data_IF_588488705610
#
_entry.id   IF_588488705610
#
_cell.length_a   1.000
_cell.length_b   1.000
_cell.length_c   1.000
_cell.angle_alpha   90.00
_cell.angle_beta   90.00
_cell.angle_gamma   90.00
#
_symmetry.space_group_name_H-M   'P 1'
#
loop_
_entity.id
_entity.type
_entity.pdbx_description
1 polymer ?
#
# COMPACT_ATOMS: atom_id res chain seq x y z
N UNK A 1 1.64 -8.48 0.38
CA UNK A 1 0.27 -8.05 -0.25
C UNK A 1 -0.34 -9.13 -1.76
N UNK A 2 -0.26 -10.00 -1.74
CA UNK A 2 -0.57 -10.86 -3.02
C UNK A 2 -2.21 -11.04 -2.25
N UNK A 3 -2.76 -11.26 -1.17
CA UNK A 3 -4.19 -11.60 -0.48
C UNK A 3 -4.99 -10.38 -0.66
N UNK A 4 -4.99 -9.28 -0.51
CA UNK A 4 -5.54 -8.37 -1.01
C UNK A 4 -5.23 -8.04 -2.43
N UNK A 5 -4.11 -8.06 -2.73
CA UNK A 5 -4.86 -7.86 -4.34
C UNK A 5 -5.57 -8.58 -5.20
N UNK A 6 -6.27 -9.92 -4.50
CA UNK A 6 -6.55 -11.18 -5.67
C UNK A 6 -8.23 -11.24 -4.89
N UNK A 7 -8.44 -11.28 -6.06
CA UNK A 7 -10.36 -10.79 -5.52
C UNK A 7 -10.80 -12.36 -4.98
N UNK A 8 -9.76 -13.53 -5.27
CA UNK A 8 -10.33 -15.17 -4.73
C UNK A 8 -10.09 -14.78 -3.32
N UNK A 9 -8.67 -14.37 -2.84
CA UNK A 9 -8.77 -14.38 -1.54
C UNK A 9 -9.94 -13.41 -1.11
N UNK A 10 -9.91 -12.50 -1.54
CA UNK A 10 -10.97 -10.95 -0.74
C UNK A 10 -12.82 -12.38 -0.63
N UNK A 11 -12.80 -12.64 -1.64
CA UNK A 11 -13.72 -13.86 -1.28
C UNK A 11 -13.98 -15.00 0.15
N UNK A 12 -13.08 -15.51 -0.22
CA UNK A 12 -12.47 -16.20 0.77
C UNK A 12 -12.47 -15.65 2.33
N UNK A 13 -12.19 -14.67 2.39
CA UNK A 13 -12.28 -13.98 3.40
C UNK A 13 -13.49 -13.68 4.22
N UNK A 14 -14.26 -12.86 2.97
CA UNK A 14 -16.04 -12.92 3.29
C UNK A 14 -16.60 -14.57 3.85
N UNK A 15 -16.43 -15.29 2.53
CA UNK A 15 -17.24 -16.56 3.34
C UNK A 15 -16.65 -17.53 4.19
N UNK A 16 -15.19 -17.61 4.94
CA UNK A 16 -14.73 -18.30 5.62
C UNK A 16 -14.43 -17.68 7.01
N UNK A 17 -14.17 -16.54 6.77
CA UNK A 17 -12.91 -15.72 7.84
C UNK A 17 -14.03 -14.29 8.22
N UNK A 18 -15.02 -14.04 7.88
CA UNK A 18 -16.02 -13.01 8.13
C UNK A 18 -15.72 -11.89 8.93
N UNK A 19 -15.36 -12.73 10.33
CA UNK A 19 -14.66 -11.75 11.71
C UNK A 19 -13.51 -11.75 11.65
N UNK A 20 -12.25 -11.96 10.79
CA UNK A 20 -10.98 -11.93 10.52
C UNK A 20 -10.81 -10.51 10.62
N UNK A 21 -9.49 -9.92 11.32
CA UNK A 21 -9.53 -8.15 11.55
C UNK A 21 -8.10 -8.24 10.52
N UNK A 22 -8.36 -6.99 9.78
CA UNK A 22 -6.93 -7.04 8.89
C UNK A 22 -6.25 -6.10 9.45
N UNK A 23 -4.84 -6.27 8.97
CA UNK A 23 -3.62 -4.81 10.18
C UNK A 23 -2.98 -4.96 8.34
N UNK A 24 -3.18 -3.60 7.74
CA UNK A 24 -2.69 -3.15 6.48
C UNK A 24 -2.14 -1.83 6.31
N UNK A 25 -0.50 -2.20 6.27
CA UNK A 25 0.68 -1.15 6.10
C UNK A 25 0.76 -0.69 4.88
N UNK A 26 0.37 0.15 4.45
CA UNK A 26 0.70 0.89 3.36
C UNK A 26 2.22 2.04 3.42
N UNK A 27 2.64 2.78 2.07
CA UNK A 27 3.66 3.38 2.57
C UNK A 27 3.58 4.24 1.09
N UNK A 28 4.40 5.73 1.63
CA UNK A 28 4.55 6.45 -0.02
C UNK A 28 5.15 5.33 -1.08
N UNK A 29 4.70 6.14 -2.09
CA UNK A 29 4.60 4.94 -3.15
C UNK A 29 5.86 5.10 -3.74
N UNK A 30 6.78 5.91 -4.21
CA UNK A 30 8.23 6.01 -4.51
C UNK A 30 8.93 5.42 -3.23
N UNK A 31 8.78 5.85 -2.16
CA UNK A 31 9.84 4.76 -1.10
C UNK A 31 9.30 3.16 -1.10
N UNK A 32 8.28 2.73 -1.13
CA UNK A 32 7.84 1.38 -1.42
C UNK A 32 8.24 0.89 -2.48
N UNK A 33 8.23 1.66 -4.09
CA UNK A 33 8.48 0.76 -5.26
C UNK A 33 10.61 0.58 -5.29
N UNK A 34 11.16 1.88 -4.68
CA UNK A 34 12.59 1.78 -4.38
C UNK A 34 12.91 0.67 -3.52
N UNK A 35 12.10 -0.14 -2.46
CA UNK A 35 12.14 -0.99 -1.04
C UNK A 35 12.02 -2.19 -2.23
N UNK A 36 10.93 -2.01 -2.54
CA UNK A 36 10.59 -3.83 -3.33
C UNK A 36 11.30 -4.24 -4.54
N UNK A 37 11.99 -3.19 -4.90
CA UNK A 37 12.97 -3.41 -5.87
C UNK A 37 14.32 -3.87 -5.77
N UNK A 38 14.56 -3.14 -4.75
CA UNK A 38 16.16 -3.38 -3.99
C UNK A 38 16.09 -4.73 -3.04
N UNK A 39 14.43 -4.72 -2.58
CA UNK A 39 14.37 -6.52 -1.94
C UNK A 39 14.41 -7.35 -2.49
N UNK A 40 13.75 -7.25 -3.97
CA UNK A 40 14.36 -8.36 -5.69
C UNK A 40 15.64 -8.82 -5.61
N UNK A 41 16.52 -7.29 -5.70
CA UNK A 41 17.53 -7.06 -6.76
C UNK A 41 18.52 -8.32 -5.30
N UNK A 42 18.30 -8.33 -3.97
CA UNK A 42 18.78 -8.66 -2.92
C UNK A 42 18.71 -10.28 -3.10
N UNK A 43 17.21 -10.47 -3.58
CA UNK A 43 16.98 -12.21 -3.82
C UNK A 43 17.99 -12.87 -5.42
N UNK A 44 18.52 -11.97 -5.82
CA UNK A 44 19.48 -12.70 -6.94
C UNK A 44 18.74 -12.42 -8.44
N UNK A 45 17.06 -11.48 -8.21
CA UNK A 45 16.84 -11.72 -9.13
C UNK A 45 17.08 -10.55 -10.53
N UNK A 46 17.47 -11.00 -12.14
CA UNK A 46 17.50 -10.09 -12.88
C UNK A 46 16.16 -9.04 -13.43
N UNK A 47 16.20 -7.47 -12.92
CA UNK A 47 15.03 -7.00 -13.22
C UNK A 47 15.47 -6.30 -14.17
N UNK A 48 14.73 -5.89 -15.30
CA UNK A 48 14.84 -4.53 -16.17
C UNK A 48 15.04 -3.16 -15.34
N UNK A 49 15.41 -2.38 -16.63
CA UNK A 49 15.81 -1.09 -15.82
C UNK A 49 14.35 -0.63 -15.27
N UNK A 50 14.20 0.37 -14.40
CA UNK A 50 13.46 0.94 -13.77
C UNK A 50 12.16 1.68 -14.61
N UNK A 51 12.80 2.97 -14.96
CA UNK A 51 12.63 3.57 -16.20
C UNK A 51 10.94 2.68 -17.13
N UNK A 52 11.58 1.19 -17.63
CA UNK A 52 10.63 0.30 -18.11
C UNK A 52 9.36 0.70 -17.50
N UNK A 53 9.31 0.05 -16.29
CA UNK A 53 8.71 -0.30 -14.74
C UNK A 53 7.25 0.80 -15.04
N UNK A 54 7.29 2.12 -15.76
CA UNK A 54 5.64 2.86 -15.21
C UNK A 54 4.28 2.17 -16.13
N UNK A 55 3.72 2.26 -15.12
CA UNK A 55 2.36 1.02 -15.17
C UNK A 55 2.12 -0.02 -15.35
N UNK A 56 1.49 -0.95 -15.89
CA UNK A 56 1.30 -2.22 -15.13
C UNK A 56 2.44 -3.44 -15.48
N UNK A 57 2.12 -4.19 -14.58
CA UNK A 57 3.10 -5.17 -14.59
C UNK A 57 2.96 -6.55 -15.53
N UNK A 58 4.34 -6.57 -16.18
CA UNK A 58 4.59 -7.46 -17.26
C UNK A 58 5.33 -8.48 -16.41
N UNK A 59 5.40 -9.57 -16.93
CA UNK A 59 6.14 -10.90 -16.55
C UNK A 59 7.52 -10.86 -16.49
N UNK A 60 8.14 -10.08 -17.39
CA UNK A 60 9.70 -9.87 -17.58
C UNK A 60 10.10 -9.03 -16.09
N UNK A 61 8.96 -8.40 -15.57
CA UNK A 61 9.34 -7.12 -14.26
C UNK A 61 9.05 -7.89 -12.75
N UNK A 62 9.20 -9.35 -13.06
CA UNK A 62 8.61 -9.90 -12.06
C UNK A 62 8.20 -9.87 -10.78
N UNK A 63 7.46 -8.82 -11.37
CA UNK A 63 5.96 -8.38 -10.57
C UNK A 63 6.52 -7.25 -9.54
N UNK A 64 7.69 -6.36 -9.96
CA UNK A 64 7.90 -5.05 -9.74
C UNK A 64 7.43 -4.03 -10.62
N UNK A 65 6.01 -2.94 -10.78
CA UNK A 65 6.02 -2.14 -11.71
C UNK A 65 5.25 -0.86 -10.68
N UNK A 66 4.85 0.40 -11.34
CA UNK A 66 4.30 1.33 -10.65
C UNK A 66 2.52 1.14 -10.43
N UNK A 67 2.10 0.23 -11.14
CA UNK A 67 0.36 -0.33 -10.68
C UNK A 67 0.43 -0.75 -9.72
N UNK A 68 1.31 -1.45 -8.77
CA UNK A 68 1.77 -2.19 -7.76
C UNK A 68 1.48 -1.13 -6.48
N UNK A 69 1.81 0.04 -6.98
CA UNK A 69 1.98 1.40 -5.91
C UNK A 69 0.38 1.81 -5.61
N UNK A 70 -0.64 1.32 -6.70
CA UNK A 70 -1.67 1.95 -6.45
C UNK A 70 -2.34 1.11 -5.20
N UNK A 71 -2.39 1.83 -4.03
CA UNK A 71 -2.88 0.89 -2.58
C UNK A 71 -4.59 1.55 -2.51
N UNK A 72 -4.65 2.58 -3.31
CA UNK A 72 -6.14 2.66 -3.21
C UNK A 72 -6.95 2.05 -4.26
N UNK A 73 -6.41 1.13 -4.96
CA UNK A 73 -7.00 0.03 -6.09
C UNK A 73 -7.20 -1.03 -5.10
N UNK A 74 -6.38 -1.27 -3.95
CA UNK A 74 -6.11 -2.76 -3.32
C UNK A 74 -6.82 -2.91 -2.18
N UNK A 75 -7.19 -1.15 -1.55
CA UNK A 75 -7.95 -1.12 -0.43
C UNK A 75 -9.05 -1.05 -1.29
N UNK A 76 -9.63 -0.20 -2.08
CA UNK A 76 -11.21 -0.85 -2.68
C UNK A 76 -11.88 -1.89 -2.87
N UNK A 77 -10.64 -2.98 -2.88
CA UNK A 77 -10.92 -4.18 -3.20
C UNK A 77 -11.50 -4.90 -1.84
N UNK A 78 -11.30 -4.10 -0.59
CA UNK A 78 -11.88 -4.66 0.90
C UNK A 78 -13.19 -3.77 1.20
N UNK A 79 -13.58 -3.47 -0.24
CA UNK A 79 -15.52 -3.47 0.20
C UNK A 79 -15.94 -2.52 1.10
N UNK A 80 -15.00 -1.11 1.49
CA UNK A 80 -15.04 0.13 2.76
C UNK A 80 -15.58 1.11 2.26
N UNK A 81 -15.64 0.96 1.06
CA UNK A 81 -16.25 2.60 -0.34
C UNK A 81 -17.05 2.25 -0.91
N UNK A 82 -18.18 2.63 -1.10
CA UNK A 82 -19.01 2.61 -2.10
C UNK A 82 -18.27 3.31 -3.46
N UNK A 83 -17.88 2.80 -4.68
CA UNK A 83 -17.81 2.88 -5.99
C UNK A 83 -18.86 2.83 -6.67
N UNK A 84 -18.43 4.42 -7.92
CA UNK A 84 -19.33 4.02 -8.89
C UNK A 84 -18.78 3.08 -9.92
N UNK A 85 -19.70 3.16 -10.64
CA UNK A 85 -18.91 2.78 -11.91
C UNK A 85 -17.59 3.22 -12.85
N UNK A 86 -18.31 4.37 -12.60
CA UNK A 86 -16.88 6.03 -13.07
C UNK A 86 -15.58 5.07 -12.53
N UNK A 87 -15.76 5.19 -11.24
CA UNK A 87 -14.52 4.96 -10.22
C UNK A 87 -13.99 3.58 -10.03
N UNK A 88 -14.97 2.76 -10.36
CA UNK A 88 -14.50 1.58 -10.64
C UNK A 88 -13.85 1.28 -11.70
N UNK A 89 -13.95 2.06 -12.86
CA UNK A 89 -12.98 2.04 -14.53
C UNK A 89 -11.79 3.18 -14.23
N UNK A 90 -11.38 3.84 -13.44
CA UNK A 90 -10.57 4.92 -13.08
C UNK A 90 -9.42 4.02 -12.28
N UNK A 91 -10.15 2.98 -11.41
CA UNK A 91 -9.19 2.14 -10.09
C UNK A 91 -8.94 0.74 -10.76
N UNK A 92 -9.69 0.08 -12.26
CA UNK A 92 -9.31 -0.73 -12.79
C UNK A 92 -8.11 -0.69 -13.75
N UNK A 93 -7.48 0.34 -14.06
CA UNK A 93 -6.29 1.28 -14.73
C UNK A 93 -4.90 0.63 -14.43
N UNK A 94 -5.44 -0.57 -12.88
CA UNK A 94 -4.36 -1.68 -12.59
C UNK A 94 -4.03 -2.42 -13.05
N UNK A 95 -3.02 -2.99 -13.90
CA UNK A 95 -3.08 -3.85 -14.91
C UNK A 95 -3.88 -3.61 -16.50
N UNK A 96 -3.38 -3.19 -17.39
CA UNK A 96 -3.64 -3.29 -18.95
C UNK A 96 -4.16 -4.39 -18.95
N UNK A 97 -4.66 -5.18 -19.46
CA UNK A 97 -5.02 -6.27 -20.18
C UNK A 97 -6.01 -7.54 -19.25
N UNK A 98 -5.76 -8.64 -18.85
CA UNK A 98 -6.29 -9.74 -18.18
C UNK A 98 -7.01 -9.37 -16.84
N UNK A 99 -5.86 -8.40 -16.22
CA UNK A 99 -6.11 -8.42 -14.33
C UNK A 99 -7.61 -7.28 -14.65
N UNK A 100 -7.66 -6.24 -15.26
CA UNK A 100 -8.86 -5.42 -15.05
C UNK A 100 -9.95 -5.58 -15.50
N UNK A 101 -9.94 -6.58 -16.54
CA UNK A 101 -11.00 -7.64 -16.93
C UNK A 101 -11.66 -8.41 -16.06
N UNK A 102 -10.48 -9.22 -15.39
CA UNK A 102 -10.64 -10.03 -13.92
C UNK A 102 -11.19 -9.35 -12.95
N UNK A 103 -10.66 -7.90 -12.48
CA UNK A 103 -10.91 -7.62 -11.24
C UNK A 103 -12.51 -7.04 -12.08
N UNK A 104 -13.15 -6.59 -12.86
CA UNK A 104 -14.53 -6.23 -13.08
C UNK A 104 -15.38 -7.19 -12.85
N UNK A 105 -14.98 -8.37 -13.66
CA UNK A 105 -15.39 -9.44 -13.37
C UNK A 105 -15.93 -10.22 -12.32
N UNK A 106 -15.06 -9.92 -11.55
CA UNK A 106 -15.10 -10.71 -9.89
C UNK A 106 -15.28 -9.74 -9.00
N UNK A 107 -14.70 -8.46 -8.88
CA UNK A 107 -15.29 -7.42 -7.89
C UNK A 107 -16.78 -6.87 -8.33
N UNK A 108 -17.56 -7.65 -7.08
CA UNK A 108 -19.15 -7.00 -7.56
C UNK A 108 -18.93 -5.79 -6.65
N UNK A 109 -19.61 -4.74 -7.69
CA UNK A 109 -20.15 -3.42 -6.88
C UNK A 109 -21.09 -4.11 -5.64
N UNK A 110 -20.85 -3.29 -4.62
CA UNK A 110 -21.79 -3.05 -3.50
C UNK A 110 -21.56 -3.93 -2.59
N UNK A 111 -20.37 -4.85 -2.60
CA UNK A 111 -20.35 -6.11 -1.77
C UNK A 111 -19.58 -5.57 -0.17
N UNK A 112 -20.34 -4.85 0.48
CA UNK A 112 -19.31 -4.68 1.88
C UNK A 112 -18.87 -6.13 2.17
N UNK A 113 -17.42 -5.83 2.46
CA UNK A 113 -16.86 -6.85 3.62
C UNK A 113 -16.97 -6.73 4.73
N UNK A 114 -17.46 -7.82 6.17
CA UNK A 114 -17.59 -7.74 7.06
C UNK A 114 -16.40 -7.52 7.65
N UNK A 115 -15.54 -7.76 7.34
CA UNK A 115 -13.98 -7.78 7.87
C UNK A 115 -13.38 -6.73 8.18
N UNK A 116 -13.19 -5.95 9.57
CA UNK A 116 -11.97 -4.58 9.49
C UNK A 116 -11.25 -4.31 9.45
N UNK A 117 -10.35 -3.31 9.19
CA UNK A 117 -9.26 -3.20 8.84
C UNK A 117 -8.79 -1.99 9.75
N UNK A 118 -7.36 -2.20 10.24
CA UNK A 118 -6.69 -1.72 10.91
C UNK A 118 -5.35 -0.67 10.11
N UNK A 119 -5.60 0.57 9.51
CA UNK A 119 -4.53 0.94 8.06
C UNK A 119 -3.68 1.52 9.17
N UNK A 120 -2.70 1.74 8.81
CA UNK A 120 -1.21 2.23 9.21
C UNK A 120 -0.06 2.63 7.87
N UNK A 121 0.02 3.50 8.03
CA UNK A 121 1.77 3.81 7.13
C UNK A 121 2.58 3.43 7.81
N UNK A 122 3.76 2.86 6.74
CA UNK A 122 4.79 2.36 7.51
C UNK A 122 6.11 3.40 8.19
N UNK A 123 5.86 4.37 7.68
CA UNK A 123 6.50 5.41 9.00
C UNK A 123 6.36 5.64 9.78
N UNK A 124 4.99 5.49 10.66
CA UNK A 124 4.79 5.16 11.83
C UNK A 124 5.20 4.34 12.42
N UNK A 125 5.87 3.22 12.21
CA UNK A 125 6.49 2.37 12.70
C UNK A 125 8.09 2.85 13.11
N UNK A 126 8.10 3.44 12.73
CA UNK A 126 9.81 4.60 12.50
C UNK A 126 9.63 6.11 13.69
N UNK A 127 8.18 6.22 13.57
CA UNK A 127 7.99 7.64 14.44
C UNK A 127 9.26 7.33 15.63
N UNK A 128 9.87 8.95 15.76
CA UNK A 128 10.32 9.28 16.75
C UNK A 128 9.83 10.01 17.82
N UNK A 129 8.31 10.33 18.16
CA UNK A 129 7.74 10.76 18.55
C UNK A 129 7.05 9.73 19.56
N UNK A 130 7.74 9.51 20.50
CA UNK A 130 7.68 8.07 22.02
C UNK A 130 6.12 8.41 22.05
N UNK A 131 5.19 9.41 22.12
CA UNK A 131 3.44 9.22 22.59
C UNK A 131 2.75 8.97 21.64
N UNK A 132 3.40 9.06 20.49
CA UNK A 132 2.12 8.58 19.31
C UNK A 132 3.34 7.33 18.95
N UNK A 133 4.26 6.69 19.25
CA UNK A 133 4.34 5.19 19.57
C UNK A 133 3.71 4.34 20.57
N UNK A 134 3.49 5.05 21.75
CA UNK A 134 2.77 4.39 22.16
C UNK A 134 1.28 4.32 22.32
N UNK A 135 1.17 5.28 21.44
CA UNK A 135 -0.97 5.79 20.99
C UNK A 135 -1.13 4.41 20.11
N UNK A 136 -0.09 4.11 19.25
CA UNK A 136 0.37 3.27 18.07
C UNK A 136 -0.56 2.15 18.68
N UNK A 137 0.86 1.33 19.09
CA UNK A 137 0.56 0.13 20.18
C UNK A 137 -0.52 0.27 20.86
N UNK A 138 -1.25 1.73 21.62
CA UNK A 138 -2.62 0.94 22.42
C UNK A 138 -3.67 0.95 21.66
N UNK A 139 -3.62 1.98 20.29
CA UNK A 139 -4.87 1.81 19.48
C UNK A 139 -4.67 0.52 18.71
N UNK A 140 -3.80 -0.31 18.38
CA UNK A 140 -3.80 -1.92 17.81
C UNK A 140 -3.98 -2.42 18.96
N UNK A 141 -3.70 -2.30 19.98
CA UNK A 141 -3.81 -3.25 20.84
C UNK A 141 -5.59 -3.61 21.21
N UNK A 142 -5.96 -2.20 21.67
CA UNK A 142 -7.56 -2.06 21.37
C UNK A 142 -8.06 -2.90 19.76
N UNK A 143 -7.47 -2.59 19.08
CA UNK A 143 -8.21 -3.26 17.83
C UNK A 143 -8.04 -4.84 17.64
N UNK A 144 -7.35 -5.23 18.11
CA UNK A 144 -6.76 -6.53 18.25
C UNK A 144 -7.97 -7.07 19.37
N UNK A 145 -8.17 -6.24 20.03
CA UNK A 145 -8.84 -6.68 21.38
C UNK A 145 -7.80 -7.66 22.71
N UNK A 146 -6.69 -7.29 22.25
CA UNK A 146 -5.68 -8.19 23.57
C UNK A 146 -6.44 -7.40 25.27
N UNK A 147 -6.00 -8.12 25.95
CA UNK A 147 -5.83 -7.49 27.25
C UNK A 147 -4.83 -7.45 27.60
N UNK A 148 -2.94 -8.32 27.07
CA UNK A 148 -2.27 -8.14 27.44
C UNK A 148 -1.63 -6.64 26.48
N UNK A 149 -0.43 -6.29 27.43
CA UNK A 149 0.45 -5.00 26.31
C UNK A 149 0.60 -5.79 25.33
N UNK A 150 0.61 -5.08 24.15
CA UNK A 150 1.56 -5.37 22.61
C UNK A 150 3.00 -5.19 23.41
N UNK A 151 4.17 -5.92 23.00
CA UNK A 151 5.61 -5.65 23.11
C UNK A 151 5.64 -4.58 22.32
N UNK A 152 7.01 -3.51 22.61
CA UNK A 152 7.34 -2.92 21.74
C UNK A 152 7.85 -3.42 20.50
N UNK A 153 7.68 -2.58 19.57
CA UNK A 153 7.98 -2.65 17.87
C UNK A 153 9.42 -3.10 18.13
N UNK A 154 9.99 -4.15 17.46
CA UNK A 154 11.32 -4.29 17.19
C UNK A 154 11.52 -3.90 16.08
N UNK A 155 12.17 -2.97 15.50
CA UNK A 155 12.99 -2.15 14.40
C UNK A 155 14.08 -3.27 13.70
N UNK A 156 13.51 -4.26 13.44
CA UNK A 156 14.12 -4.98 12.00
C UNK A 156 15.08 -4.82 11.07
N UNK A 157 15.88 -4.51 10.87
CA UNK A 157 16.67 -3.88 10.03
C UNK A 157 16.51 -5.61 9.20
N UNK A 158 16.36 -5.94 8.22
CA UNK A 158 16.70 -6.62 6.95
C UNK A 158 18.16 -6.95 7.03
N UNK A 159 19.16 -8.16 7.19
CA UNK A 159 20.13 -7.83 6.80
C UNK A 159 19.74 -8.43 5.01
N UNK A 160 19.27 -7.43 4.21
CA UNK A 160 19.92 -7.42 2.62
C UNK A 160 21.66 -7.65 2.98
N UNK A 161 21.14 -9.10 2.27
CA UNK A 161 22.73 -9.64 1.68
C UNK A 161 23.13 -9.22 0.67
N UNK A 162 24.58 -8.77 0.52
CA UNK A 162 25.71 -8.56 -0.01
C UNK A 162 25.45 -8.66 -1.43
N UNK A 163 23.90 -8.35 -2.09
CA UNK A 163 24.08 -9.10 -4.05
C UNK A 163 23.15 -7.60 -4.68
N UNK A 164 23.99 -7.56 -5.49
CA UNK A 164 23.93 -6.71 -6.05
C UNK A 164 23.65 -4.86 -6.00
N UNK A 165 24.16 -4.17 -6.86
CA UNK A 165 24.22 -2.45 -6.57
C UNK A 165 22.80 -2.34 -6.52
N UNK A 166 22.25 -1.62 -5.14
CA UNK A 166 20.90 -0.97 -5.10
C UNK A 166 20.71 0.00 -5.50
N UNK A 167 19.67 0.40 -6.26
CA UNK A 167 19.61 1.65 -6.86
C UNK A 167 18.98 2.87 -5.62
N UNK A 168 19.23 4.26 -5.96
CA UNK A 168 18.63 5.28 -5.40
C UNK A 168 17.92 5.70 -6.37
N UNK A 169 16.91 5.48 -5.79
CA UNK A 169 15.68 6.46 -6.78
C UNK A 169 15.26 7.88 -7.13
N UNK A 170 16.31 8.71 -6.13
CA UNK A 170 16.50 9.64 -6.36
C UNK A 170 17.33 9.91 -7.34
N UNK A 171 17.91 9.28 -8.37
CA UNK A 171 19.01 9.90 -9.27
C UNK A 171 18.43 10.05 -10.18
N UNK A 172 19.13 10.50 -11.13
CA UNK A 172 18.19 11.37 -12.34
C UNK A 172 17.39 10.35 -13.27
N UNK A 173 18.54 8.80 -13.38
CA UNK A 173 17.98 7.94 -14.38
C UNK A 173 17.05 7.83 -13.67
N UNK A 174 16.40 7.52 -12.62
CA UNK A 174 14.91 7.17 -12.64
C UNK A 174 13.70 7.97 -12.35
N UNK A 175 13.80 9.03 -12.80
CA UNK A 175 13.02 10.61 -13.08
C UNK A 175 11.48 10.16 -13.54
N UNK A 176 11.67 9.36 -14.42
CA UNK A 176 10.17 9.18 -15.40
C UNK A 176 8.89 7.84 -14.28
N UNK A 177 10.24 7.17 -13.63
CA UNK A 177 9.19 5.87 -12.65
C UNK A 177 8.43 6.88 -11.60
N UNK A 178 9.79 7.46 -10.83
CA UNK A 178 9.23 9.02 -10.08
C UNK A 178 8.47 9.44 -10.17
N UNK A 179 8.07 10.06 -11.33
CA UNK A 179 7.08 11.09 -12.05
C UNK A 179 5.63 10.10 -11.38
N UNK A 180 5.91 8.94 -12.09
CA UNK A 180 4.63 8.20 -12.23
C UNK A 180 4.32 7.65 -10.69
N UNK A 181 5.04 7.02 -10.59
CA UNK A 181 4.74 6.74 -8.88
C UNK A 181 4.24 8.33 -8.03
N UNK A 182 4.63 9.24 -7.61
CA UNK A 182 4.02 10.81 -6.99
C UNK A 182 2.54 10.69 -7.87
N UNK A 183 2.88 10.58 -8.98
CA UNK A 183 1.35 10.77 -9.43
C UNK A 183 0.41 10.02 -8.90
N UNK A 184 0.88 8.55 -8.76
CA UNK A 184 -0.01 6.78 -8.44
C UNK A 184 -0.44 7.54 -7.00
N UNK A 185 0.92 8.25 -6.25
CA UNK A 185 0.35 8.87 -4.65
C UNK A 185 -0.47 9.90 -4.53
N UNK A 186 -0.59 10.94 -5.20
CA UNK A 186 -1.50 11.84 -4.77
C UNK A 186 -2.63 11.42 -4.95
N UNK A 187 -2.86 10.38 -6.02
CA UNK A 187 -4.03 9.99 -6.39
C UNK A 187 -4.43 9.38 -5.10
N UNK A 188 -3.77 8.20 -4.80
CA UNK A 188 -3.83 7.54 -3.99
C UNK A 188 -4.52 7.85 -2.17
N UNK A 189 -3.53 9.18 -2.03
CA UNK A 189 -3.70 9.39 -1.13
C UNK A 189 -4.88 10.49 -0.49
N UNK A 190 -5.11 11.13 -1.73
CA UNK A 190 -6.79 11.78 -1.66
C UNK A 190 -7.49 11.23 -1.59
N UNK A 191 -7.87 9.92 -2.43
CA UNK A 191 -9.22 8.91 -2.41
C UNK A 191 -8.92 7.85 -0.74
N UNK A 192 -7.85 7.77 -0.68
CA UNK A 192 -7.66 7.04 0.96
C UNK A 192 -8.41 7.93 2.16
N UNK A 193 -7.71 9.25 2.29
CA UNK A 193 -8.40 10.52 3.18
C UNK A 193 -10.09 10.57 2.68
N UNK A 194 -10.12 10.77 1.89
CA UNK A 194 -11.61 11.19 1.35
C UNK A 194 -12.64 10.54 1.19
N UNK A 195 -12.39 8.58 1.37
CA UNK A 195 -13.08 7.88 0.74
C UNK A 195 -13.19 6.83 2.01
N UNK A 196 -12.04 6.37 1.61
CA UNK A 196 -11.78 4.87 2.75
C UNK A 196 -11.59 5.22 3.96
N UNK A 197 -11.43 5.98 4.87
CA UNK A 197 -11.34 6.89 5.74
C UNK A 197 -12.07 7.37 6.40
N UNK A 198 -13.46 7.09 5.86
CA UNK A 198 -14.98 7.46 6.08
C UNK A 198 -15.53 6.13 6.65
N UNK A 199 -15.02 5.06 6.45
CA UNK A 199 -15.91 4.03 6.62
C UNK A 199 -15.86 3.72 7.94
N UNK A 200 -16.71 3.29 9.38
CA UNK A 200 -17.04 2.79 10.35
C UNK A 200 -16.00 1.52 10.59
N UNK A 201 -15.48 0.67 9.58
CA UNK A 201 -14.49 -0.36 9.90
C UNK A 201 -12.83 -0.38 9.40
N UNK A 202 -12.89 1.44 9.09
CA UNK A 202 -11.74 1.32 9.09
C UNK A 202 -11.12 2.19 9.87
N UNK A 203 -10.20 1.86 10.86
CA UNK A 203 -9.06 2.18 12.00
C UNK A 203 -7.54 2.81 11.79
N UNK A 204 -7.39 3.80 12.24
CA UNK A 204 -6.10 4.04 12.26
C UNK A 204 -5.87 4.93 13.18
N UNK A 205 -4.54 4.46 13.77
CA UNK A 205 -3.89 5.13 14.75
C UNK A 205 -3.45 6.94 14.85
N UNK A 206 -3.61 7.88 15.22
CA UNK A 206 -3.42 9.43 15.25
C UNK A 206 -3.43 9.42 14.24
N UNK A 207 -5.26 9.72 14.00
CA UNK A 207 -5.73 10.23 13.00
C UNK A 207 -5.27 11.27 12.13
N UNK A 208 -4.90 12.24 12.52
CA UNK A 208 -4.42 13.43 12.13
C UNK A 208 -2.85 13.19 11.88
N UNK A 209 -2.54 12.65 12.21
CA UNK A 209 -0.85 12.38 12.21
C UNK A 209 -0.53 11.48 11.23
N UNK A 210 -1.48 10.67 10.57
CA UNK A 210 -1.88 9.71 9.73
C UNK A 210 -2.15 10.38 8.17
N UNK A 211 -3.25 11.27 8.30
CA UNK A 211 -3.40 12.13 7.08
C UNK A 211 -2.26 12.68 6.84
N UNK A 212 -1.69 13.79 7.78
CA UNK A 212 -0.27 13.87 7.10
C UNK A 212 0.87 13.24 6.70
N UNK A 213 0.33 12.00 7.22
CA UNK A 213 1.92 11.00 6.27
C UNK A 213 1.60 11.31 4.73
N UNK A 214 0.05 10.72 4.49
CA UNK A 214 -0.77 10.32 3.19
C UNK A 214 -0.54 11.65 2.28
N UNK A 215 -0.63 13.19 3.03
CA UNK A 215 -0.36 14.49 2.56
C UNK A 215 1.38 14.25 1.68
N UNK A 216 2.18 13.87 2.34
CA UNK A 216 3.37 13.90 1.79
C UNK A 216 3.41 13.00 0.73
N UNK A 217 2.78 11.98 0.55
CA UNK A 217 2.32 11.30 -0.45
C UNK A 217 2.47 12.29 -2.33
N UNK A 218 2.08 13.06 -2.07
CA UNK A 218 1.90 14.35 -2.91
C UNK A 218 3.03 15.23 -3.37
N UNK A 219 4.17 14.50 -2.90
CA UNK A 219 5.78 15.24 -2.89
C UNK A 219 6.69 14.55 -2.99
N UNK A 220 7.08 14.81 -4.38
CA UNK A 220 8.25 13.57 -4.70
C UNK A 220 9.19 13.93 -3.55
N UNK A 221 9.66 12.66 -2.75
CA UNK A 221 10.73 12.95 -1.63
C UNK A 221 12.05 12.87 -1.91
N UNK A 222 12.24 13.28 -3.01
CA UNK A 222 13.89 13.39 -3.57
C UNK A 222 13.65 15.00 -3.79
N UNK A 223 13.06 15.77 -3.86
CA UNK A 223 12.61 16.97 -4.14
C UNK A 223 13.71 17.94 -3.56
N UNK A 224 13.52 17.49 -2.03
CA UNK A 224 14.68 18.01 -1.16
C UNK A 224 15.96 17.63 -0.76
N UNK A 225 16.12 16.55 -1.62
CA UNK A 225 17.67 16.28 -1.72
C UNK A 225 18.59 16.98 -2.74
N UNK A 226 19.12 17.83 -2.77
CA UNK A 226 19.70 18.64 -3.03
C UNK A 226 21.10 18.98 -2.48
#
# INVERSE_FOLDING_TARGET
PSDVENPNSMNNFQWFFNTTKFIVGVRHPVLWFQSFYNFRLSQGLNLPSSDTMTGGCYKSMQGVCADRSRFDAMLAMMGKTELTEEEIGTMSIVGRGKVERDFRKKFKVGRKQPNKVFLYDAEQLHDKNESRVLQFRSDLQRYLGSSEPLPPLIKISPNLGRGKEKIDICETQHSKIREELVYIGSKASKWIREYFLQSEDVFVSSRYYFEESLRLWEIDPCSNKS
#
